data_IF_618544638968
#
_entry.id   IF_618544638968
#
_cell.length_a   1.000
_cell.length_b   1.000
_cell.length_c   1.000
_cell.angle_alpha   90.00
_cell.angle_beta   90.00
_cell.angle_gamma   90.00
#
_symmetry.space_group_name_H-M   'P 1'
#
loop_
_entity.id
_entity.type
_entity.pdbx_description
1 polymer ?
#
# COMPACT_ATOMS: atom_id res chain seq x y z
N UNK A 1 4.93 15.59 -14.86
CA UNK A 1 3.14 15.54 -14.64
C UNK A 1 3.10 15.68 -12.77
N UNK A 2 1.90 16.10 -12.56
CA UNK A 2 2.03 16.35 -11.25
C UNK A 2 1.71 14.78 -10.32
N UNK A 3 1.86 14.52 -9.20
CA UNK A 3 1.45 12.96 -8.52
C UNK A 3 0.01 12.65 -8.64
N UNK A 4 -1.17 13.30 -8.77
CA UNK A 4 -2.21 13.36 -8.96
C UNK A 4 -2.64 12.68 -10.22
N UNK A 5 -1.91 13.55 -11.08
CA UNK A 5 -2.10 13.22 -12.70
C UNK A 5 -1.63 11.57 -12.88
N UNK A 6 -0.24 11.50 -12.37
CA UNK A 6 0.50 10.03 -12.41
C UNK A 6 -0.54 9.18 -11.93
N UNK A 7 -1.30 9.65 -10.48
CA UNK A 7 -2.16 8.49 -9.40
C UNK A 7 -3.02 8.32 -10.40
N UNK A 8 -3.86 9.04 -11.02
CA UNK A 8 -5.47 8.97 -11.86
C UNK A 8 -4.61 8.11 -12.55
N UNK A 9 -3.88 8.58 -13.72
CA UNK A 9 -3.37 7.54 -14.70
C UNK A 9 -3.28 6.42 -14.52
N UNK A 10 -2.58 5.69 -13.02
CA UNK A 10 -2.23 4.50 -13.11
C UNK A 10 -3.42 4.20 -12.20
N UNK A 11 -4.56 4.80 -11.74
CA UNK A 11 -5.62 4.27 -10.72
C UNK A 11 -6.39 2.99 -11.29
N UNK A 12 -6.05 2.55 -12.71
CA UNK A 12 -7.09 1.39 -13.31
C UNK A 12 -6.15 0.15 -13.53
N UNK A 13 -5.03 0.55 -13.12
CA UNK A 13 -4.23 -1.23 -13.05
C UNK A 13 -4.16 -1.44 -11.62
N UNK A 14 -4.53 -0.58 -10.20
CA UNK A 14 -4.77 -1.46 -9.14
C UNK A 14 -6.21 -1.10 -8.68
N UNK A 15 -6.94 -1.21 -9.24
CA UNK A 15 -8.15 -0.45 -8.35
C UNK A 15 -9.48 -2.21 -9.07
N UNK A 16 -9.86 -2.93 -8.22
CA UNK A 16 -10.61 -3.95 -8.84
C UNK A 16 -11.55 -4.34 -8.32
N UNK A 17 -12.92 -4.49 -8.93
CA UNK A 17 -14.30 -4.71 -8.17
C UNK A 17 -14.62 -5.91 -8.32
N UNK A 18 -15.65 -6.63 -7.72
CA UNK A 18 -15.95 -7.39 -7.05
C UNK A 18 -16.25 -8.36 -8.46
N UNK A 19 -16.43 -9.91 -8.76
CA UNK A 19 -16.73 -10.55 -9.75
C UNK A 19 -18.11 -10.13 -10.11
N UNK A 20 -18.85 -10.57 -8.84
CA UNK A 20 -20.54 -10.87 -9.03
C UNK A 20 -21.15 -9.13 -8.57
N UNK A 21 -20.57 -8.19 -8.66
CA UNK A 21 -21.20 -7.10 -8.59
C UNK A 21 -19.72 -5.77 -8.46
N UNK A 22 -19.43 -5.53 -10.15
CA UNK A 22 -18.44 -4.36 -10.17
C UNK A 22 -18.24 -3.07 -9.84
N UNK A 23 -19.57 -2.97 -8.78
CA UNK A 23 -19.90 -1.55 -8.01
C UNK A 23 -19.43 -1.21 -6.41
N UNK A 24 -18.78 -2.50 -6.16
CA UNK A 24 -17.92 -2.78 -5.26
C UNK A 24 -16.68 -2.92 -5.50
N UNK A 25 -16.15 -2.22 -5.11
CA UNK A 25 -14.06 -2.19 -4.75
C UNK A 25 -13.65 -3.05 -3.96
N UNK A 26 -13.33 -3.67 -4.14
CA UNK A 26 -12.39 -5.32 -3.80
C UNK A 26 -11.23 -4.91 -2.98
N UNK A 27 -10.42 -4.48 -4.55
CA UNK A 27 -8.86 -3.73 -3.60
C UNK A 27 -8.53 -2.55 -4.61
N UNK A 28 -8.02 -1.39 -4.40
CA UNK A 28 -7.65 -0.49 -4.38
C UNK A 28 -6.27 -0.18 -3.69
N UNK A 29 -5.75 0.93 -4.23
CA UNK A 29 -4.85 1.23 -4.27
C UNK A 29 -5.04 3.15 -3.11
N UNK A 30 -4.65 3.43 -1.74
CA UNK A 30 -4.49 4.63 -1.60
C UNK A 30 -3.72 5.04 -0.53
N UNK A 31 -3.90 5.86 0.70
CA UNK A 31 -3.08 6.35 1.64
C UNK A 31 -3.38 5.11 2.71
N UNK A 32 -1.91 4.79 2.98
CA UNK A 32 -1.92 3.09 3.88
C UNK A 32 -1.33 3.41 4.90
N UNK A 33 -0.98 3.57 6.21
CA UNK A 33 -0.35 3.90 7.23
C UNK A 33 -0.05 2.17 8.37
N UNK A 34 1.01 1.86 7.94
CA UNK A 34 0.73 0.17 9.30
C UNK A 34 1.88 0.54 10.08
N UNK A 35 1.86 -0.05 11.30
CA UNK A 35 2.54 0.67 12.50
C UNK A 35 2.83 -1.32 13.41
N UNK A 36 4.08 -1.66 12.96
CA UNK A 36 4.32 -2.67 14.32
C UNK A 36 4.75 -2.46 15.33
N UNK A 37 3.92 -3.33 16.42
CA UNK A 37 4.49 -3.25 18.11
C UNK A 37 4.20 -4.55 18.15
N UNK A 38 5.61 -4.33 19.37
CA UNK A 38 5.71 -5.47 20.35
C UNK A 38 4.85 -5.69 21.49
N UNK A 39 4.54 -6.50 21.37
CA UNK A 39 3.83 -7.31 23.36
C UNK A 39 2.50 -6.53 23.14
N UNK A 40 1.83 -6.19 22.05
CA UNK A 40 0.71 -5.04 22.25
C UNK A 40 0.11 -5.66 22.61
N UNK A 41 -0.46 -6.66 23.36
CA UNK A 41 -1.50 -7.80 24.56
C UNK A 41 -1.40 -7.17 25.99
N UNK A 42 0.40 -6.10 26.29
CA UNK A 42 0.17 -5.62 27.43
C UNK A 42 -0.58 -4.73 27.96
N UNK A 43 -0.91 -4.37 29.33
CA UNK A 43 -2.21 -3.13 28.95
C UNK A 43 -1.86 -2.04 28.87
N UNK A 44 -0.48 -1.26 29.25
CA UNK A 44 0.11 -0.43 28.74
C UNK A 44 0.15 -0.15 26.78
N UNK A 45 0.44 -0.81 26.03
CA UNK A 45 0.02 -1.33 24.77
C UNK A 45 -0.73 -1.26 24.27
N UNK A 46 -2.42 -1.71 25.09
CA UNK A 46 -3.35 -2.18 24.71
C UNK A 46 -3.87 -0.65 24.88
N UNK A 47 -3.69 0.00 26.28
CA UNK A 47 -4.13 1.70 26.11
C UNK A 47 -3.83 2.26 25.01
N UNK A 48 -2.61 2.38 24.44
CA UNK A 48 -1.89 2.93 23.63
C UNK A 48 -2.31 2.68 22.46
N UNK A 49 -2.60 1.39 21.75
CA UNK A 49 -3.59 1.12 20.41
C UNK A 49 -4.75 1.92 20.87
N UNK A 50 -5.54 1.43 21.75
CA UNK A 50 -6.98 2.13 22.15
C UNK A 50 -6.96 4.08 21.45
N UNK A 51 -6.08 4.77 21.93
CA UNK A 51 -6.12 6.12 22.32
C UNK A 51 -5.25 6.20 20.93
N UNK A 52 -4.62 5.35 19.53
CA UNK A 52 -4.15 5.52 18.70
C UNK A 52 -5.58 5.53 17.49
N UNK A 53 -6.21 4.76 18.01
CA UNK A 53 -7.47 3.82 17.67
C UNK A 53 -8.55 5.58 17.09
N UNK A 54 -8.82 5.88 18.76
CA UNK A 54 -9.66 7.48 19.25
C UNK A 54 -8.46 8.40 18.60
N UNK A 55 -7.81 8.59 18.09
CA UNK A 55 -6.63 9.92 17.87
C UNK A 55 -7.21 9.41 15.98
N UNK A 56 -7.41 8.66 15.47
CA UNK A 56 -7.71 8.47 14.23
C UNK A 56 -9.65 8.73 13.99
N UNK A 57 -10.25 8.16 14.71
CA UNK A 57 -11.65 8.75 15.00
C UNK A 57 -11.83 9.91 15.41
N UNK A 58 -11.08 10.83 16.11
CA UNK A 58 -11.18 12.23 16.20
C UNK A 58 -11.20 12.85 14.94
N UNK A 59 -10.52 12.70 13.77
CA UNK A 59 -10.21 13.37 12.54
C UNK A 59 -11.87 12.71 11.56
N UNK A 60 -11.68 11.62 11.36
CA UNK A 60 -12.15 11.17 10.16
C UNK A 60 -13.81 9.96 10.99
N UNK A 61 -13.95 9.90 12.08
CA UNK A 61 -14.99 9.28 12.64
C UNK A 61 -16.72 9.09 11.88
N UNK A 62 -16.96 10.55 11.39
CA UNK A 62 -18.19 11.58 10.88
C UNK A 62 -18.03 10.67 9.38
N UNK A 63 -16.83 9.92 9.36
CA UNK A 63 -16.81 9.01 7.70
C UNK A 63 -17.67 7.44 7.84
N UNK A 64 -16.88 7.01 9.12
CA UNK A 64 -17.25 5.98 10.02
C UNK A 64 -18.44 5.11 9.91
N UNK A 65 -19.30 4.39 9.24
CA UNK A 65 -20.37 3.56 9.66
C UNK A 65 -20.33 2.49 9.99
N UNK A 66 -19.19 1.65 10.38
CA UNK A 66 -19.64 -0.12 10.24
C UNK A 66 -18.14 -0.63 11.11
N UNK A 67 -18.72 -1.30 11.85
CA UNK A 67 -16.99 -2.16 12.24
C UNK A 67 -17.20 -3.28 13.73
N UNK A 68 -16.16 -3.60 14.08
CA UNK A 68 -16.61 -4.81 15.60
C UNK A 68 -15.41 -4.55 16.03
N UNK A 69 -15.47 -5.01 16.87
CA UNK A 69 -14.54 -5.17 18.22
C UNK A 69 -14.31 -6.23 18.88
N UNK A 70 -13.13 -7.12 18.52
CA UNK A 70 -12.83 -8.76 19.23
C UNK A 70 -13.72 -9.55 18.23
N UNK A 71 -15.05 -9.81 17.68
CA UNK A 71 -15.81 -10.57 17.01
C UNK A 71 -16.10 -10.07 16.18
N UNK A 72 -15.91 -10.84 14.49
CA UNK A 72 -16.05 -10.13 13.24
C UNK A 72 -17.19 -10.56 13.10
N UNK A 73 -17.94 -11.58 13.43
CA UNK A 73 -19.42 -12.66 13.60
C UNK A 73 -20.47 -11.47 14.05
N UNK A 74 -20.15 -10.50 14.93
CA UNK A 74 -21.09 -9.67 15.65
C UNK A 74 -20.61 -8.07 15.14
N UNK A 75 -20.77 -7.84 13.77
CA UNK A 75 -20.65 -6.28 13.94
C UNK A 75 -21.60 -5.50 14.26
N UNK A 76 -21.66 -4.50 14.50
CA UNK A 76 -21.83 -3.13 14.81
C UNK A 76 -21.86 -1.72 14.26
N UNK A 77 -22.73 -0.92 14.77
CA UNK A 77 -22.83 0.84 13.48
C UNK A 77 -21.77 1.28 14.30
N UNK A 78 -20.91 1.94 14.14
CA UNK A 78 -20.09 2.88 14.58
C UNK A 78 -20.69 4.05 15.02
N UNK A 79 -20.53 4.40 16.66
CA UNK A 79 -20.85 5.40 17.32
C UNK A 79 -19.91 6.31 17.76
N UNK A 80 -19.42 7.46 17.06
CA UNK A 80 -18.31 7.98 17.33
C UNK A 80 -18.34 8.67 19.05
N UNK A 81 -19.47 8.71 19.43
CA UNK A 81 -19.60 9.27 20.67
C UNK A 81 -19.21 8.30 22.07
N UNK A 82 -18.70 7.13 21.41
CA UNK A 82 -18.99 5.94 22.37
C UNK A 82 -17.61 5.44 22.83
N UNK A 83 -16.30 6.30 23.03
CA UNK A 83 -14.81 6.39 23.15
C UNK A 83 -14.59 5.86 24.18
N UNK A 84 -14.83 5.85 25.40
CA UNK A 84 -15.22 5.23 26.97
C UNK A 84 -14.97 3.82 26.85
N UNK A 85 -16.44 3.25 26.08
CA UNK A 85 -16.50 1.76 25.60
C UNK A 85 -15.88 1.52 24.78
N UNK A 86 -15.45 1.60 24.05
CA UNK A 86 -14.11 0.86 23.18
C UNK A 86 -12.81 0.80 23.52
N UNK A 87 -12.35 1.68 24.75
CA UNK A 87 -11.28 1.84 25.40
C UNK A 87 -11.24 0.84 25.82
N UNK A 88 -12.31 1.03 27.06
CA UNK A 88 -12.67 -0.27 28.07
C UNK A 88 -13.19 -1.49 27.48
N UNK A 89 -13.69 -2.00 26.18
CA UNK A 89 -13.84 -3.28 25.53
C UNK A 89 -12.47 -3.84 25.10
N UNK A 90 -11.24 -2.98 24.59
CA UNK A 90 -9.88 -3.22 23.76
C UNK A 90 -9.08 -3.71 25.22
N UNK A 91 -9.21 -2.93 26.44
CA UNK A 91 -8.76 -3.03 27.95
C UNK A 91 -9.40 -4.81 28.26
N UNK A 92 -10.51 -4.95 28.17
CA UNK A 92 -11.27 -6.22 29.13
C UNK A 92 -10.59 -7.49 28.67
N UNK A 93 -9.88 -7.44 27.15
CA UNK A 93 -9.53 -8.53 26.79
C UNK A 93 -7.88 -8.95 27.48
N UNK A 94 -7.77 -8.25 28.34
CA UNK A 94 -6.70 -8.53 29.12
C UNK A 94 -5.08 -8.86 27.78
N UNK A 95 -5.02 -10.13 28.60
CA UNK A 95 -3.25 -10.73 27.33
C UNK A 95 -3.92 -11.97 26.31
N UNK A 96 -5.47 -11.51 26.42
CA UNK A 96 -6.34 -12.22 25.15
C UNK A 96 -5.91 -11.50 23.98
N UNK A 97 -6.45 -12.33 22.78
CA UNK A 97 -6.36 -11.89 21.28
C UNK A 97 -7.19 -10.79 21.07
N UNK A 98 -6.94 -9.65 20.14
CA UNK A 98 -7.85 -8.43 19.84
C UNK A 98 -7.62 -8.51 18.67
N UNK A 99 -8.90 -7.88 17.90
CA UNK A 99 -9.16 -7.14 16.33
C UNK A 99 -9.99 -5.82 16.74
N UNK A 100 -9.70 -4.96 15.83
CA UNK A 100 -10.56 -4.22 15.94
C UNK A 100 -10.71 -3.55 14.54
N UNK A 101 -11.87 -3.67 14.10
CA UNK A 101 -11.90 -2.66 12.47
C UNK A 101 -13.07 -1.57 12.65
N UNK A 102 -12.77 -0.61 11.91
CA UNK A 102 -13.81 0.72 11.62
C UNK A 102 -13.92 1.19 10.44
N UNK A 103 -14.93 1.03 9.37
CA UNK A 103 -15.08 1.12 8.43
C UNK A 103 -15.89 2.22 7.37
N UNK A 104 -15.30 3.34 6.60
CA UNK A 104 -16.61 3.77 5.83
C UNK A 104 -17.20 2.79 4.76
N UNK A 105 -17.16 1.65 4.74
CA UNK A 105 -18.09 1.01 4.27
C UNK A 105 -18.62 0.13 4.59
N UNK A 106 -19.50 -0.41 4.38
CA UNK A 106 -20.91 -1.37 5.33
C UNK A 106 -20.35 -2.83 4.87
N UNK A 107 -20.38 -3.41 6.02
CA UNK A 107 -19.81 -4.86 5.81
C UNK A 107 -17.89 -5.44 5.32
N UNK A 108 -18.16 -6.73 4.44
CA UNK A 108 -16.82 -7.06 5.10
C UNK A 108 -16.42 -7.41 3.07
N UNK A 109 -17.03 -6.80 2.40
CA UNK A 109 -17.28 -7.09 0.96
C UNK A 109 -16.79 -6.23 0.01
N UNK A 110 -16.40 -5.03 0.20
CA UNK A 110 -16.14 -3.79 -0.04
C UNK A 110 -14.68 -2.97 0.10
N UNK A 111 -13.95 -2.55 -0.05
CA UNK A 111 -13.01 -1.43 0.87
C UNK A 111 -13.17 -0.26 1.33
N UNK A 112 -12.79 0.39 2.29
CA UNK A 112 -13.13 1.39 3.13
C UNK A 112 -12.39 2.63 2.61
N UNK A 113 -12.71 3.22 2.03
CA UNK A 113 -11.76 4.51 1.77
C UNK A 113 -11.22 5.09 3.16
N UNK A 114 -12.03 5.46 4.41
CA UNK A 114 -11.55 5.52 5.43
C UNK A 114 -11.45 4.05 6.40
N UNK A 115 -10.51 3.62 7.23
CA UNK A 115 -10.66 2.31 7.86
C UNK A 115 -9.50 2.66 8.96
N UNK A 116 -10.02 1.75 9.90
CA UNK A 116 -8.70 1.80 10.53
C UNK A 116 -9.11 0.34 11.44
N UNK A 117 -7.78 -0.19 11.13
CA UNK A 117 -8.07 -1.92 11.93
C UNK A 117 -6.63 -2.18 12.98
N UNK A 118 -6.93 -3.01 13.50
CA UNK A 118 -5.64 -3.88 14.33
C UNK A 118 -5.72 -4.78 14.53
N UNK A 119 -4.67 -5.67 14.50
CA UNK A 119 -4.40 -6.87 15.37
C UNK A 119 -3.81 -7.12 16.27
N UNK A 120 -4.06 -8.15 17.46
CA UNK A 120 -2.76 -8.36 18.16
C UNK A 120 -3.38 -9.55 18.96
N UNK A 121 -2.39 -10.31 18.57
CA UNK A 121 -2.25 -11.61 19.11
C UNK A 121 -2.27 -12.18 20.51
N UNK A 122 -3.04 -13.04 21.07
CA UNK A 122 -2.88 -13.28 22.72
C UNK A 122 -1.01 -13.62 22.65
N UNK A 123 -1.12 -13.08 23.99
CA UNK A 123 0.47 -12.80 25.02
C UNK A 123 0.60 -14.11 25.17
N UNK A 124 0.35 -15.45 25.84
CA UNK A 124 0.79 -16.47 25.16
C UNK A 124 1.31 -17.11 23.85
N UNK A 125 0.56 -16.73 23.23
CA UNK A 125 1.16 -16.98 21.16
C UNK A 125 1.99 -16.50 20.89
N UNK A 126 2.47 -14.80 21.20
CA UNK A 126 3.19 -14.20 21.05
C UNK A 126 4.81 -14.34 21.48
N UNK A 127 4.26 -14.76 22.61
CA UNK A 127 5.43 -15.42 23.85
C UNK A 127 6.16 -16.71 22.85
N UNK A 128 5.06 -17.73 22.58
CA UNK A 128 5.52 -18.68 21.50
C UNK A 128 6.27 -18.88 19.87
N UNK A 129 5.25 -17.77 19.66
CA UNK A 129 5.62 -18.13 18.06
C UNK A 129 5.94 -16.54 17.56
N UNK A 130 6.30 -15.39 18.63
CA UNK A 130 7.03 -14.64 18.61
C UNK A 130 6.24 -13.24 17.00
N UNK A 131 5.03 -14.09 16.29
CA UNK A 131 4.50 -12.62 15.68
C UNK A 131 4.30 -11.43 16.45
N UNK A 132 4.10 -10.43 15.49
CA UNK A 132 3.96 -8.60 16.05
C UNK A 132 2.45 -8.23 15.81
N UNK A 133 2.31 -7.80 17.16
CA UNK A 133 0.63 -6.44 16.88
C UNK A 133 0.86 -5.65 15.42
N UNK A 134 -0.05 -5.72 14.80
CA UNK A 134 -0.39 -4.19 13.92
C UNK A 134 -1.27 -3.06 14.21
N UNK A 135 -1.31 -1.68 14.00
CA UNK A 135 -2.51 -1.05 13.67
C UNK A 135 -1.99 -0.51 12.20
N UNK A 136 -3.20 -0.40 11.61
CA UNK A 136 -3.15 0.07 10.33
C UNK A 136 -4.75 1.00 10.07
N UNK A 137 -4.19 1.99 8.99
CA UNK A 137 -5.49 2.64 8.61
C UNK A 137 -4.97 3.55 7.22
N UNK A 138 -6.39 3.62 6.65
CA UNK A 138 -6.87 4.12 5.27
C UNK A 138 -7.43 5.53 4.97
N UNK A 139 -6.79 6.51 4.13
CA UNK A 139 -7.37 7.02 4.22
C UNK A 139 -7.87 7.44 2.20
N UNK A 140 -8.41 8.17 1.56
CA UNK A 140 -8.15 8.13 -0.09
C UNK A 140 -7.48 9.42 -0.14
N UNK A 141 -6.70 9.33 -1.36
CA UNK A 141 -5.78 10.18 -1.88
C UNK A 141 -5.93 11.49 -1.86
N UNK A 142 -7.54 11.69 -2.10
CA UNK A 142 -8.12 12.78 -1.76
C UNK A 142 -8.25 13.88 -0.42
N UNK A 143 -7.60 13.53 0.33
CA UNK A 143 -7.21 14.17 1.39
C UNK A 143 -5.50 14.70 1.47
N UNK A 144 -5.28 14.06 0.22
CA UNK A 144 -4.02 14.90 0.08
C UNK A 144 -4.18 16.55 -0.92
N UNK A 145 -5.79 16.27 -1.79
CA UNK A 145 -5.77 17.49 -2.43
C UNK A 145 -6.62 18.49 -1.92
N UNK A 146 -7.17 18.52 -0.57
CA UNK A 146 -7.53 19.30 0.57
C UNK A 146 -6.15 20.28 1.29
N UNK A 147 -6.62 21.43 1.38
CA UNK A 147 -5.85 22.49 1.79
C UNK A 147 -5.22 22.19 3.24
N UNK A 148 -3.60 21.84 3.29
CA UNK A 148 -3.00 21.08 4.44
C UNK A 148 -2.91 19.68 4.68
N UNK A 149 -3.47 19.30 3.90
CA UNK A 149 -3.42 17.55 3.68
C UNK A 149 -2.70 16.80 3.76
N UNK A 150 -1.43 17.09 2.93
CA UNK A 150 0.01 16.45 3.43
C UNK A 150 0.32 16.42 4.93
N UNK A 151 0.24 18.03 5.57
CA UNK A 151 0.60 18.18 7.12
C UNK A 151 -0.70 17.55 8.04
N UNK A 152 -1.65 16.91 7.69
CA UNK A 152 -2.53 16.69 8.55
C UNK A 152 -2.44 14.79 8.42
N UNK A 153 -1.40 14.25 7.35
CA UNK A 153 -1.44 12.93 6.95
C UNK A 153 0.15 12.86 8.15
N UNK A 154 1.00 13.77 7.70
CA UNK A 154 2.05 13.67 8.65
C UNK A 154 2.03 13.82 10.29
N UNK A 155 1.11 14.96 10.19
CA UNK A 155 1.05 14.80 12.23
C UNK A 155 0.29 13.93 12.40
N UNK A 156 -0.95 13.16 11.62
CA UNK A 156 -1.72 11.68 12.22
C UNK A 156 -0.58 10.19 12.14
N UNK A 157 0.34 11.01 11.44
CA UNK A 157 1.51 9.38 11.54
C UNK A 157 2.36 10.04 12.81
N UNK A 158 2.89 11.24 13.01
CA UNK A 158 3.73 11.43 14.10
C UNK A 158 2.67 11.11 15.26
N UNK A 159 1.99 11.57 15.86
CA UNK A 159 0.80 11.15 16.59
C UNK A 159 0.62 9.56 17.15
N UNK A 160 0.48 9.14 16.02
CA UNK A 160 0.56 7.20 16.02
C UNK A 160 1.92 7.23 16.47
N UNK A 161 3.09 7.49 15.95
CA UNK A 161 4.46 6.74 16.46
C UNK A 161 4.80 7.27 17.69
N UNK A 162 4.01 8.46 18.24
CA UNK A 162 4.29 8.96 19.78
C UNK A 162 3.38 8.40 20.76
N UNK A 163 2.14 7.72 20.50
CA UNK A 163 1.17 7.26 20.97
C UNK A 163 1.50 5.73 21.26
N UNK A 164 2.09 4.76 19.96
CA UNK A 164 2.35 3.32 19.83
C UNK A 164 3.84 3.41 19.89
N UNK A 165 4.60 4.11 19.83
CA UNK A 165 5.79 3.93 20.02
C UNK A 165 6.19 1.87 19.24
N UNK A 166 5.79 2.25 18.25
CA UNK A 166 6.28 0.97 16.76
C UNK A 166 7.76 0.45 17.05
N UNK A 167 8.04 -0.37 16.68
CA UNK A 167 9.31 -1.02 16.47
C UNK A 167 9.68 -0.60 15.08
N UNK A 168 8.61 -0.52 14.25
CA UNK A 168 8.94 0.27 12.59
C UNK A 168 7.48 0.09 12.18
N UNK A 169 7.63 0.55 10.99
CA UNK A 169 6.24 0.48 9.76
C UNK A 169 6.57 1.61 8.85
N UNK A 170 5.24 1.88 7.81
CA UNK A 170 5.62 2.61 6.33
C UNK A 170 4.22 3.18 6.37
N UNK A 171 4.06 4.15 5.96
CA UNK A 171 3.08 5.13 5.94
C UNK A 171 3.15 5.84 4.63
N UNK A 172 2.16 5.74 3.42
CA UNK A 172 2.76 6.56 1.94
C UNK A 172 1.33 5.49 0.90
N UNK A 173 2.12 5.10 -0.25
CA UNK A 173 0.98 4.33 -1.36
C UNK A 173 0.93 2.89 -1.04
N UNK A 174 -0.24 2.34 -0.63
CA UNK A 174 -0.24 0.73 0.13
C UNK A 174 -1.67 0.82 -0.54
N UNK A 175 -1.87 -0.54 -0.26
CA UNK A 175 -3.01 -1.62 -0.84
C UNK A 175 -4.32 -1.86 0.23
N UNK A 176 -5.65 -0.91 -0.15
CA UNK A 176 -6.24 -0.71 0.58
C UNK A 176 -7.45 -2.29 -0.17
N UNK A 177 -7.76 -2.97 1.58
CA UNK A 177 -7.93 -4.18 0.80
C UNK A 177 -9.59 -4.48 2.08
N UNK A 178 -10.15 -5.83 1.37
CA UNK A 178 -11.33 -5.82 1.83
C UNK A 178 -10.68 -6.95 3.69
N UNK A 179 -11.78 -7.33 3.90
CA UNK A 179 -11.78 -8.22 5.06
C UNK A 179 -10.79 -9.75 4.71
N UNK A 180 -11.90 -10.04 3.93
CA UNK A 180 -10.81 -11.57 3.13
C UNK A 180 -10.19 -11.42 2.20
N UNK A 181 -9.35 -10.86 2.16
CA UNK A 181 -8.29 -10.28 1.18
C UNK A 181 -7.21 -11.16 0.71
N UNK A 182 -7.32 -12.53 1.48
CA UNK A 182 -6.83 -13.77 1.34
C UNK A 182 -7.06 -14.15 -0.31
N UNK A 183 -8.23 -13.90 -0.88
CA UNK A 183 -8.84 -14.02 -2.26
C UNK A 183 -8.16 -13.26 -3.22
N UNK A 184 -7.76 -12.14 -3.05
CA UNK A 184 -7.45 -11.18 -3.68
C UNK A 184 -5.58 -11.23 -4.22
N UNK A 185 -4.98 -11.94 -2.85
CA UNK A 185 -3.36 -12.03 -2.88
C UNK A 185 -2.75 -12.06 -4.57
N UNK A 186 -3.57 -12.54 -5.32
CA UNK A 186 -2.63 -12.64 -6.88
C UNK A 186 -3.10 -11.37 -7.54
N UNK A 187 -3.95 -10.86 -7.11
CA UNK A 187 -3.63 -8.85 -7.80
C UNK A 187 -3.01 -8.89 -6.82
N UNK A 188 -2.69 -8.65 -5.56
CA UNK A 188 -2.03 -7.91 -4.84
C UNK A 188 -0.48 -8.39 -5.77
N UNK A 189 -0.38 -9.44 -5.98
CA UNK A 189 1.33 -10.24 -6.43
C UNK A 189 1.34 -9.25 -7.71
N UNK A 190 0.44 -9.39 -8.69
CA UNK A 190 0.15 -8.25 -10.06
C UNK A 190 0.49 -6.46 -9.98
N UNK A 191 -0.13 -6.16 -8.56
CA UNK A 191 0.18 -4.75 -8.56
C UNK A 191 1.52 -4.82 -7.95
N UNK A 192 2.27 -5.67 -6.87
CA UNK A 192 3.54 -5.39 -6.45
C UNK A 192 5.01 -6.18 -8.00
N UNK A 193 4.20 -6.45 -9.07
CA UNK A 193 5.03 -6.63 -10.40
C UNK A 193 4.99 -5.70 -11.21
N UNK A 194 3.68 -5.12 -11.60
CA UNK A 194 4.05 -3.21 -11.76
C UNK A 194 4.35 -2.20 -10.83
N UNK A 195 4.11 -2.00 -9.41
CA UNK A 195 4.60 -1.02 -9.13
C UNK A 195 5.57 -1.22 -7.81
N UNK A 196 6.89 -0.28 -7.74
CA UNK A 196 7.82 -0.82 -6.77
C UNK A 196 7.41 0.20 -5.99
N UNK A 197 6.75 1.16 -5.70
CA UNK A 197 6.63 2.01 -4.86
C UNK A 197 5.39 1.94 -3.97
N UNK A 198 4.30 1.08 -4.06
CA UNK A 198 3.19 0.99 -3.87
C UNK A 198 3.21 -0.69 -2.81
N UNK A 199 3.23 0.15 -0.98
CA UNK A 199 3.53 -1.11 -0.15
C UNK A 199 2.30 -2.34 -0.22
N UNK A 200 2.50 -3.31 0.15
CA UNK A 200 1.78 -4.60 0.16
C UNK A 200 0.83 -4.52 1.39
N UNK A 201 1.46 -3.92 2.50
CA UNK A 201 0.36 -3.64 3.26
C UNK A 201 -0.08 -4.71 4.35
N UNK A 202 0.67 -5.97 4.34
CA UNK A 202 0.42 -7.51 4.56
C UNK A 202 0.19 -7.00 6.47
N UNK A 203 -0.82 -7.52 6.46
CA UNK A 203 -1.61 -7.53 7.82
C UNK A 203 -1.31 -8.67 8.73
N UNK A 204 -0.29 -9.69 8.04
CA UNK A 204 0.41 -10.80 9.09
C UNK A 204 1.59 -9.99 9.78
N UNK A 205 1.38 -10.55 10.95
CA UNK A 205 2.35 -10.04 12.52
C UNK A 205 3.18 -11.61 12.04
N UNK A 206 4.26 -11.24 10.77
CA UNK A 206 5.35 -12.41 11.26
C UNK A 206 6.09 -11.66 12.10
N UNK A 207 7.02 -12.61 12.71
CA UNK A 207 8.27 -12.89 13.62
C UNK A 207 9.45 -12.05 12.81
N UNK A 208 9.47 -12.46 11.57
CA UNK A 208 10.59 -11.56 11.03
C UNK A 208 10.46 -10.07 10.89
N UNK A 209 9.50 -9.55 11.22
CA UNK A 209 9.15 -8.16 11.22
C UNK A 209 10.19 -7.67 12.78
N UNK A 210 10.07 -8.62 13.96
CA UNK A 210 11.36 -8.62 14.80
C UNK A 210 12.57 -8.35 14.14
N UNK A 211 12.73 -8.51 13.03
CA UNK A 211 14.49 -8.93 12.51
C UNK A 211 15.22 -6.92 12.03
N UNK A 212 13.91 -6.80 11.69
CA UNK A 212 13.93 -5.38 10.88
C UNK A 212 12.73 -4.65 10.00
N UNK A 213 13.31 -3.25 9.53
CA UNK A 213 12.01 -2.81 8.75
C UNK A 213 12.13 -4.03 7.47
N UNK A 214 10.20 -3.75 6.81
CA UNK A 214 10.04 -5.23 5.75
C UNK A 214 10.50 -4.25 4.33
N UNK A 215 10.32 -2.89 4.26
CA UNK A 215 10.32 -1.81 2.78
C UNK A 215 10.73 -0.49 3.39
N UNK A 216 10.47 0.02 2.39
CA UNK A 216 10.51 2.29 2.51
C UNK A 216 9.08 2.12 1.47
N UNK A 217 8.79 3.31 2.12
CA UNK A 217 7.54 3.96 1.44
C UNK A 217 7.81 5.62 1.72
N UNK A 218 7.02 6.14 1.69
CA UNK A 218 7.00 7.54 1.65
C UNK A 218 7.27 8.47 3.13
N UNK A 219 6.83 8.25 3.94
CA UNK A 219 7.21 7.77 5.38
C UNK A 219 7.83 6.04 5.83
N UNK A 220 9.34 5.92 6.27
CA UNK A 220 9.25 5.61 7.01
C UNK A 220 9.94 5.52 8.65
N UNK A 221 9.27 5.03 9.37
CA UNK A 221 9.69 4.98 10.79
C UNK A 221 10.08 3.50 11.96
N UNK A 222 10.70 3.73 12.43
CA UNK A 222 11.16 3.15 13.53
C UNK A 222 12.27 3.19 14.43
N UNK A 223 12.27 2.56 15.71
CA UNK A 223 12.19 3.00 17.12
C UNK A 223 13.99 3.68 16.81
N UNK A 224 14.68 3.52 18.67
CA UNK A 224 15.34 4.15 18.30
C UNK A 224 16.94 2.95 18.84
N UNK A 225 16.09 1.69 19.09
CA UNK A 225 17.56 0.55 19.00
C UNK A 225 17.45 0.99 17.23
N UNK A 226 16.88 0.65 16.36
CA UNK A 226 17.39 0.59 15.14
C UNK A 226 18.05 1.77 14.79
N UNK A 227 17.92 3.30 14.92
CA UNK A 227 18.61 4.51 14.98
C UNK A 227 19.92 4.35 15.29
N UNK A 228 20.60 3.49 16.45
CA UNK A 228 21.73 3.49 17.18
C UNK A 228 22.24 2.45 15.81
N UNK A 229 21.77 1.32 15.20
CA UNK A 229 22.39 0.28 14.16
C UNK A 229 23.08 1.45 13.29
N UNK A 230 21.88 2.34 12.89
CA UNK A 230 21.92 3.17 11.87
C UNK A 230 23.61 4.15 11.84
N UNK A 231 24.18 4.32 13.04
CA UNK A 231 25.02 5.55 13.44
C UNK A 231 24.40 6.48 14.37
N UNK A 232 23.21 6.80 14.67
CA UNK A 232 21.91 7.88 15.22
C UNK A 232 21.47 8.78 14.19
N UNK A 233 21.24 9.92 14.25
CA UNK A 233 20.60 10.68 13.86
C UNK A 233 21.61 11.78 13.23
N UNK A 234 22.64 11.94 13.39
CA UNK A 234 23.93 12.91 12.38
C UNK A 234 24.23 11.97 11.19
N UNK A 235 24.23 10.16 11.75
CA UNK A 235 24.63 9.59 10.65
C UNK A 235 23.74 9.51 8.94
N UNK A 236 22.39 9.88 9.71
CA UNK A 236 20.92 9.87 8.90
C UNK A 236 21.16 11.27 8.38
N UNK A 237 21.22 12.34 8.88
CA UNK A 237 21.47 14.07 8.39
C UNK A 237 22.75 14.32 7.62
N UNK A 238 23.70 13.77 7.66
CA UNK A 238 25.10 13.36 6.43
C UNK A 238 24.73 12.42 5.37
N UNK A 239 23.97 11.27 5.93
CA UNK A 239 23.46 10.41 4.46
C UNK A 239 22.50 11.19 3.48
N UNK A 240 21.84 11.70 3.95
CA UNK A 240 20.20 12.54 3.47
C UNK A 240 20.86 14.05 3.00
N UNK A 241 22.02 14.61 3.43
CA UNK A 241 22.61 15.81 3.05
C UNK A 241 22.34 16.42 1.51
N UNK A 242 21.70 17.70 1.28
CA UNK A 242 21.60 17.77 -0.19
C UNK A 242 19.97 16.83 -0.77
N UNK A 243 19.54 16.37 0.20
CA UNK A 243 17.76 15.58 -0.78
C UNK A 243 16.91 16.32 -0.37
N UNK A 244 15.46 16.15 -0.89
CA UNK A 244 14.53 16.29 -0.18
C UNK A 244 13.84 15.23 0.49
N UNK A 245 15.03 14.74 1.18
CA UNK A 245 14.52 14.00 2.17
C UNK A 245 14.38 14.54 3.86
N UNK A 246 13.51 13.98 4.47
CA UNK A 246 13.16 15.18 5.51
C UNK A 246 13.24 13.81 6.87
N UNK A 247 13.88 14.17 8.24
CA UNK A 247 14.19 13.97 9.37
C UNK A 247 13.06 14.29 9.85
N UNK A 248 11.98 13.72 10.75
CA UNK A 248 11.49 13.71 11.88
C UNK A 248 11.52 12.98 13.21
N UNK A 249 12.48 13.70 14.11
CA UNK A 249 12.28 12.82 15.02
C UNK A 249 10.69 12.41 16.10
N UNK A 250 10.77 11.87 16.53
CA UNK A 250 9.68 11.51 17.63
C UNK A 250 10.25 10.92 19.35
N UNK A 251 9.75 10.74 19.72
CA UNK A 251 9.80 10.47 21.25
C UNK A 251 9.50 8.65 21.34
N UNK A 252 10.86 7.85 20.67
CA UNK A 252 10.63 6.57 20.64
C UNK A 252 11.69 6.30 19.41
N UNK A 253 11.55 7.57 18.53
CA UNK A 253 12.29 6.86 17.29
C UNK A 253 12.55 8.12 16.14
N UNK A 254 12.75 7.79 14.96
CA UNK A 254 12.73 8.41 13.64
C UNK A 254 11.85 8.09 12.81
N UNK A 255 11.27 9.08 12.26
CA UNK A 255 10.17 9.10 10.90
C UNK A 255 11.16 9.63 9.66
N UNK A 256 11.27 8.89 8.57
CA UNK A 256 12.26 9.62 7.09
C UNK A 256 10.85 9.84 6.27
N UNK A 257 10.70 11.20 5.90
CA UNK A 257 9.97 11.44 4.82
C UNK A 257 10.82 11.48 3.35
N UNK A 258 10.35 10.99 2.29
CA UNK A 258 11.13 10.43 1.03
C UNK A 258 10.29 11.69 0.33
N UNK A 259 11.06 13.07 0.08
CA UNK A 259 9.84 13.85 -1.08
C UNK A 259 8.48 14.30 -0.36
N UNK A 260 8.02 15.47 -1.01
CA UNK A 260 7.04 16.21 -1.02
C UNK A 260 5.53 15.01 -1.30
N UNK A 261 5.67 14.13 -2.22
CA UNK A 261 4.99 13.58 -2.71
C UNK A 261 5.15 11.95 -2.59
N UNK A 262 4.42 10.87 -2.62
CA UNK A 262 4.32 9.66 -2.67
C UNK A 262 4.70 9.23 -4.12
N UNK A 263 5.36 8.11 -4.53
CA UNK A 263 5.82 7.84 -5.73
C UNK A 263 5.34 6.26 -5.95
N UNK A 264 4.82 6.08 -7.18
CA UNK A 264 4.18 4.98 -7.43
C UNK A 264 5.00 3.52 -8.26
N UNK A 265 6.59 4.29 -8.39
CA UNK A 265 7.56 3.32 -8.90
C UNK A 265 7.23 2.41 -9.76
N UNK A 266 6.14 3.27 -10.81
CA UNK A 266 5.71 2.20 -12.02
C UNK A 266 6.74 1.68 -13.05
N UNK A 267 6.73 0.52 -12.70
CA UNK A 267 7.38 -0.22 -13.85
C UNK A 267 7.37 0.23 -15.22
N UNK A 268 6.61 0.72 -15.50
CA UNK A 268 6.07 0.67 -17.37
C UNK A 268 6.68 2.53 -17.43
N UNK A 269 6.97 3.27 -16.30
CA UNK A 269 7.66 5.15 -16.33
C UNK A 269 8.75 4.80 -15.46
N UNK A 270 8.56 5.06 -14.33
CA UNK A 270 9.87 5.20 -13.62
C UNK A 270 9.53 4.02 -12.02
N UNK A 271 10.77 3.02 -12.35
CA UNK A 271 10.30 1.81 -11.50
C UNK A 271 10.98 2.18 -10.20
N UNK A 272 12.34 3.17 -10.39
CA UNK A 272 13.28 3.13 -9.20
C UNK A 272 13.25 4.69 -8.99
N UNK A 273 12.20 5.31 -8.06
CA UNK A 273 11.97 6.77 -7.54
C UNK A 273 13.20 6.83 -6.90
N UNK A 274 13.89 7.91 -6.88
CA UNK A 274 15.65 8.35 -6.31
C UNK A 274 15.24 8.28 -4.78
N UNK A 275 14.09 8.98 -4.35
CA UNK A 275 14.45 9.41 -2.61
C UNK A 275 14.28 7.70 -2.14
N UNK A 276 13.58 6.57 -2.81
CA UNK A 276 13.15 5.61 -2.20
C UNK A 276 14.58 4.81 -2.27
N UNK A 277 14.94 4.95 -3.82
CA UNK A 277 16.37 4.38 -3.95
C UNK A 277 17.24 4.77 -2.71
N UNK A 278 17.42 5.85 -2.61
CA UNK A 278 18.39 6.49 -1.55
C UNK A 278 17.65 5.97 0.09
N UNK A 279 16.64 6.19 0.24
CA UNK A 279 16.01 5.66 1.38
C UNK A 279 16.56 4.11 2.34
N UNK A 280 16.34 3.55 0.62
CA UNK A 280 16.73 1.96 1.03
C UNK A 280 18.08 1.94 0.98
N UNK A 281 19.02 2.72 0.61
CA UNK A 281 20.37 2.20 0.57
C UNK A 281 20.73 2.52 2.02
N UNK A 282 20.35 3.74 2.57
CA UNK A 282 20.95 4.38 3.96
C UNK A 282 20.27 3.64 5.30
N UNK A 283 18.64 2.93 4.98
CA UNK A 283 17.90 1.90 5.81
C UNK A 283 18.46 0.18 5.60
N UNK A 284 19.13 0.03 5.02
CA UNK A 284 19.65 -1.29 4.22
C UNK A 284 20.12 -2.15 5.57
N UNK A 285 20.85 -1.48 6.74
CA UNK A 285 21.84 -2.16 7.81
C UNK A 285 20.37 -2.67 8.93
N UNK A 286 19.63 -1.76 8.80
CA UNK A 286 18.22 -2.30 9.80
C UNK A 286 17.03 -2.98 9.15
N UNK A 287 17.36 -3.42 7.43
CA UNK A 287 16.44 -3.92 6.77
C UNK A 287 16.06 -5.56 7.25
N UNK A 288 14.88 -6.07 7.53
CA UNK A 288 14.88 -7.49 7.79
C UNK A 288 15.62 -8.09 6.69
N UNK A 289 16.17 -9.42 7.48
CA UNK A 289 17.67 -9.99 6.43
C UNK A 289 16.94 -11.03 5.41
N UNK A 290 15.51 -11.31 6.04
CA UNK A 290 14.41 -12.14 5.38
C UNK A 290 12.93 -12.16 5.80
N UNK A 291 11.69 -12.13 4.72
CA UNK A 291 10.60 -12.00 5.30
C UNK A 291 10.16 -13.65 4.75
N UNK A 292 9.04 -14.02 5.56
CA UNK A 292 8.24 -15.38 4.86
C UNK A 292 7.31 -14.47 3.68
N UNK A 293 6.86 -15.47 3.47
CA UNK A 293 5.79 -15.44 2.01
C UNK A 293 4.85 -14.17 2.21
N UNK A 294 4.85 -13.23 1.72
CA UNK A 294 3.65 -12.24 1.84
C UNK A 294 2.44 -12.44 1.25
N UNK A 295 2.30 -13.90 0.61
CA UNK A 295 1.20 -14.56 0.28
C UNK A 295 0.77 -15.88 0.83
N UNK A 296 -0.24 -16.38 1.23
CA UNK A 296 -0.62 -17.52 1.19
C UNK A 296 -0.69 -18.76 0.17
N UNK A 297 -0.65 -19.70 0.85
CA UNK A 297 -0.01 -20.91 -0.30
C UNK A 297 -1.59 -21.06 -1.35
N UNK A 298 -1.34 -21.06 -2.85
CA UNK A 298 -2.24 -20.62 -3.60
C UNK A 298 -3.03 -22.56 -3.75
N UNK A 299 -4.67 -22.18 -3.59
CA UNK A 299 -5.41 -23.72 -3.93
C UNK A 299 -5.97 -23.66 -5.30
N UNK A 300 -6.13 -23.17 -6.27
CA UNK A 300 -7.12 -22.92 -7.20
C UNK A 300 -5.21 -22.92 -8.74
N UNK A 301 -4.52 -22.30 -8.37
CA UNK A 301 -2.64 -22.30 -9.49
C UNK A 301 -2.68 -20.98 -9.66
N UNK A 302 -3.06 -20.33 -9.00
CA UNK A 302 -3.23 -18.64 -9.33
C UNK A 302 -1.57 -18.28 -8.51
N UNK A 303 -1.32 -17.53 -9.18
CA UNK A 303 0.33 -16.66 -8.66
C UNK A 303 0.22 -15.97 -7.15
N UNK A 304 0.65 -16.08 -6.67
CA UNK A 304 0.70 -15.01 -5.18
C UNK A 304 2.00 -15.27 -4.86
N UNK A 305 2.24 -14.06 -3.81
CA UNK A 305 4.17 -13.91 -3.41
C UNK A 305 4.47 -15.31 -2.66
N UNK A 306 5.65 -15.98 -2.77
CA UNK A 306 6.01 -16.85 -2.40
C UNK A 306 7.61 -16.23 -1.67
N UNK A 307 8.44 -16.98 -1.07
CA UNK A 307 9.42 -17.31 -0.36
C UNK A 307 10.47 -16.13 -1.16
N UNK A 308 10.54 -16.59 -2.67
CA UNK A 308 11.47 -16.28 -3.51
C UNK A 308 11.07 -15.07 -4.29
N UNK A 309 9.69 -14.60 -4.75
CA UNK A 309 9.07 -13.34 -5.03
C UNK A 309 8.96 -12.12 -3.08
N UNK A 310 8.99 -12.99 -2.42
CA UNK A 310 8.55 -12.09 -1.53
C UNK A 310 10.59 -11.46 -0.82
N UNK A 311 11.41 -12.54 -1.06
CA UNK A 311 12.71 -11.74 -0.80
C UNK A 311 13.38 -11.19 -1.73
N UNK A 312 12.70 -11.10 -3.74
CA UNK A 312 12.90 -10.10 -4.68
C UNK A 312 12.35 -8.51 -4.47
N UNK A 313 11.07 -8.68 -3.26
CA UNK A 313 10.17 -7.45 -3.46
C UNK A 313 11.08 -6.44 -1.99
N UNK A 314 11.80 -7.15 -1.10
CA UNK A 314 12.69 -6.65 -0.08
C UNK A 314 14.07 -6.35 -0.57
N UNK A 315 14.39 -6.97 -1.55
CA UNK A 315 15.31 -6.63 -2.17
C UNK A 315 15.46 -5.23 -3.71
N UNK A 316 13.99 -5.02 -4.13
CA UNK A 316 13.57 -4.50 -4.93
C UNK A 316 14.65 -3.00 -5.32
N UNK A 317 15.14 -2.44 -4.41
CA UNK A 317 15.34 -0.97 -4.72
C UNK A 317 17.29 -1.49 -4.72
N UNK A 318 17.96 -2.52 -4.52
CA UNK A 318 19.21 -2.68 -3.76
C UNK A 318 20.43 -2.64 -5.05
N UNK A 319 19.45 -2.69 -6.34
CA UNK A 319 20.13 -2.91 -8.05
C UNK A 319 19.65 -1.88 -8.41
N UNK A 320 18.75 -1.04 -8.33
CA UNK A 320 18.33 0.17 -9.14
C UNK A 320 19.35 0.34 -10.13
N UNK A 321 19.18 0.30 -11.03
CA UNK A 321 20.73 0.83 -12.17
C UNK A 321 21.29 2.25 -11.82
N UNK A 322 22.55 2.19 -11.47
CA UNK A 322 23.09 3.70 -11.40
C UNK A 322 22.41 4.59 -11.91
N UNK A 323 21.92 5.92 -11.37
CA UNK A 323 21.35 7.17 -12.65
C UNK A 323 22.70 7.45 -12.75
N UNK A 324 23.31 7.90 -13.91
CA UNK A 324 24.45 7.92 -14.56
C UNK A 324 23.59 9.87 -14.34
N UNK A 325 24.52 10.38 -13.21
CA UNK A 325 23.92 11.75 -13.05
C UNK A 325 24.44 12.60 -14.29
N UNK A 326 25.08 12.11 -15.24
CA UNK A 326 25.33 12.89 -16.42
C UNK A 326 24.68 12.27 -18.01
N UNK A 327 23.75 11.47 -17.97
CA UNK A 327 22.80 11.17 -19.39
C UNK A 327 22.10 12.17 -19.46
N UNK A 328 21.94 12.87 -20.41
CA UNK A 328 21.03 13.55 -20.88
C UNK A 328 19.44 12.77 -20.87
N UNK A 329 18.75 13.44 -20.73
CA UNK A 329 17.44 12.77 -20.55
C UNK A 329 17.14 12.07 -21.74
N UNK A 330 16.84 10.92 -21.63
CA UNK A 330 16.71 9.66 -22.60
C UNK A 330 14.95 9.98 -22.76
N UNK A 331 14.22 11.05 -23.44
CA UNK A 331 13.17 10.83 -23.64
C UNK A 331 12.65 10.56 -24.81
N UNK A 332 12.78 9.11 -25.22
CA UNK A 332 11.37 8.32 -25.76
C UNK A 332 10.91 7.40 -25.02
N UNK A 333 9.71 8.15 -24.32
CA UNK A 333 8.54 7.07 -23.88
C UNK A 333 7.81 6.47 -25.18
N UNK A 334 7.84 5.41 -25.13
CA UNK A 334 7.64 4.63 -26.55
C UNK A 334 5.70 4.13 -25.58
N UNK A 335 5.06 5.04 -26.55
CA UNK A 335 3.39 4.74 -25.99
C UNK A 335 2.79 3.46 -26.66
N UNK A 336 2.44 2.64 -25.94
CA UNK A 336 1.27 1.47 -26.42
C UNK A 336 0.44 2.14 -27.51
N UNK A 337 0.32 1.30 -28.78
CA UNK A 337 -1.02 1.60 -29.59
C UNK A 337 -2.39 1.35 -28.83
N UNK A 338 -2.88 2.12 -28.74
CA UNK A 338 -4.55 2.13 -27.91
C UNK A 338 -5.62 2.66 -28.94
N UNK A 339 -6.74 2.56 -28.85
CA UNK A 339 -7.90 2.34 -29.66
C UNK A 339 -9.33 2.48 -28.76
N UNK A 340 -10.00 3.72 -28.48
CA UNK A 340 -11.22 3.66 -27.51
C UNK A 340 -12.38 2.76 -28.64
N UNK A 341 -13.65 2.28 -28.06
CA UNK A 341 -14.63 1.79 -28.34
C UNK A 341 -14.94 3.00 -29.96
N UNK A 342 -16.16 2.24 -30.51
CA UNK A 342 -16.11 3.18 -31.83
C UNK A 342 -14.83 4.21 -32.48
N UNK A 343 -13.78 4.09 -31.91
CA UNK A 343 -12.46 4.61 -32.80
C UNK A 343 -12.22 3.92 -34.01
N UNK A 344 -11.76 4.20 -35.19
CA UNK A 344 -11.14 3.49 -35.80
C UNK A 344 -9.64 3.02 -35.64
N UNK A 345 -10.11 1.40 -36.35
CA UNK A 345 -8.65 0.90 -35.31
C UNK A 345 -7.39 1.34 -36.20
N UNK A 346 -6.22 1.39 -35.38
CA UNK A 346 -5.30 1.99 -35.86
C UNK A 346 -4.56 1.23 -36.77
N UNK A 347 -4.55 0.26 -36.31
CA UNK A 347 -3.89 -0.85 -37.22
C UNK A 347 -4.52 -2.19 -36.88
N UNK A 348 -4.58 -3.44 -38.24
CA UNK A 348 -5.33 -4.61 -38.38
C UNK A 348 -4.11 -5.41 -37.38
N UNK A 349 -5.10 -6.00 -36.63
CA UNK A 349 -4.17 -6.58 -35.69
C UNK A 349 -5.30 -7.55 -34.57
N UNK A 350 -4.58 -8.27 -33.18
CA UNK A 350 -5.47 -8.53 -32.39
C UNK A 350 -5.27 -7.37 -31.00
N UNK A 351 -6.09 -7.31 -30.44
CA UNK A 351 -5.99 -6.25 -29.02
C UNK A 351 -6.95 -7.20 -27.76
N UNK A 352 -6.66 -6.34 -26.96
CA UNK A 352 -7.21 -6.80 -25.58
C UNK A 352 -7.86 -5.56 -24.96
N UNK A 353 -8.85 -5.66 -24.40
CA UNK A 353 -9.28 -4.50 -23.50
C UNK A 353 -8.67 -5.00 -21.86
N UNK A 354 -9.15 -3.74 -21.13
CA UNK A 354 -8.60 -3.69 -19.53
C UNK A 354 -9.39 -5.46 -19.09
N UNK A 355 -10.01 -5.25 -17.87
CA UNK A 355 -10.80 -6.19 -17.23
C UNK A 355 -11.98 -5.71 -17.39
N UNK A 356 -13.02 -6.70 -17.40
CA UNK A 356 -12.74 -8.24 -18.19
C UNK A 356 -12.07 -8.30 -19.19
N UNK A 357 -11.10 -8.98 -19.40
CA UNK A 357 -9.99 -9.06 -20.49
C UNK A 357 -10.98 -9.67 -20.86
N UNK A 358 -11.00 -9.35 -22.36
CA UNK A 358 -11.96 -9.61 -23.87
C UNK A 358 -10.68 -9.29 -25.04
N UNK A 359 -10.76 -9.81 -26.13
CA UNK A 359 -10.24 -10.04 -27.54
C UNK A 359 -10.44 -9.72 -28.52
N UNK A 360 -10.08 -8.79 -29.35
CA UNK A 360 -10.58 -8.79 -30.72
C UNK A 360 -9.47 -8.32 -31.61
N UNK A 361 -10.22 -9.13 -32.73
CA UNK A 361 -9.13 -9.32 -34.01
C UNK A 361 -9.72 -8.02 -34.50
N UNK A 362 -9.24 -7.09 -34.79
CA UNK A 362 -9.80 -5.35 -35.83
C UNK A 362 -9.37 -5.18 -36.84
N UNK A 363 -10.03 -5.15 -38.04
CA UNK A 363 -9.20 -4.67 -39.61
C UNK A 363 -8.85 -3.25 -39.32
N UNK A 364 -7.49 -3.09 -39.72
CA UNK A 364 -7.69 -1.12 -39.76
C UNK A 364 -8.77 -0.17 -40.08
N UNK A 365 -8.79 0.92 -39.61
CA UNK A 365 -9.98 1.54 -40.15
C UNK A 365 -11.54 1.02 -39.85
N UNK A 366 -11.70 -0.06 -39.80
CA UNK A 366 -13.08 -0.47 -38.53
C UNK A 366 -12.88 -0.22 -37.44
N UNK A 367 -14.46 0.14 -37.05
CA UNK A 367 -14.23 1.08 -35.46
C UNK A 367 -14.01 -0.36 -34.66
N UNK A 368 -13.69 0.42 -33.87
CA UNK A 368 -13.41 -0.68 -32.52
C UNK A 368 -14.57 -1.24 -31.99
N UNK A 369 -14.88 -2.30 -31.19
CA UNK A 369 -15.95 -3.30 -30.85
C UNK A 369 -16.34 -2.58 -29.80
N UNK A 370 -17.53 -2.52 -29.48
CA UNK A 370 -18.20 -2.40 -27.61
C UNK A 370 -17.90 -3.81 -27.62
N UNK A 371 -17.50 -3.63 -25.39
CA UNK A 371 -17.25 -5.08 -25.39
C UNK A 371 -18.30 -6.10 -25.36
N UNK A 372 -18.91 -7.16 -24.59
CA UNK A 372 -19.82 -7.86 -24.65
C UNK A 372 -21.04 -7.54 -23.96
N UNK A 373 -20.64 -6.57 -22.79
CA UNK A 373 -21.72 -6.12 -22.21
C UNK A 373 -21.92 -5.07 -22.44
N UNK A 374 -21.51 -4.37 -23.73
CA UNK A 374 -21.82 -3.33 -24.41
C UNK A 374 -21.31 -2.04 -23.38
N UNK A 375 -19.90 -1.84 -23.04
CA UNK A 375 -19.59 -0.69 -21.92
C UNK A 375 -18.62 -0.69 -23.09
N UNK A 376 -18.03 1.03 -23.26
CA UNK A 376 -17.08 1.30 -24.22
C UNK A 376 -15.87 0.95 -23.09
N UNK A 377 -14.39 0.54 -23.97
CA UNK A 377 -13.63 0.27 -23.54
C UNK A 377 -12.10 0.77 -24.41
N UNK A 378 -11.27 1.20 -23.90
CA UNK A 378 -9.83 1.00 -23.96
C UNK A 378 -8.99 -0.27 -24.84
N UNK A 379 -8.55 -0.29 -25.79
CA UNK A 379 -8.38 -1.85 -26.76
C UNK A 379 -6.69 -1.28 -26.95
N UNK A 380 -6.19 -2.18 -26.00
CA UNK A 380 -4.92 -1.97 -26.35
C UNK A 380 -3.90 -3.32 -27.53
N UNK A 381 -3.07 -2.60 -28.56
CA UNK A 381 -2.73 -3.50 -29.42
C UNK A 381 -1.64 -4.70 -28.84
N UNK A 382 -2.07 -5.73 -29.03
CA UNK A 382 -1.39 -6.83 -28.35
C UNK A 382 -0.40 -7.53 -30.24
N UNK A 383 -1.05 -7.42 -30.62
CA UNK A 383 -0.37 -8.37 -31.94
C UNK A 383 -0.72 -7.29 -33.66
N UNK A 384 -0.01 -6.92 -34.23
CA UNK A 384 -0.02 -6.75 -35.46
C UNK A 384 0.01 -7.72 -36.41
N UNK A 385 -0.85 -7.81 -37.07
CA UNK A 385 -1.40 -9.02 -38.41
C UNK A 385 0.29 -8.28 -40.20
N UNK A 386 0.56 -7.28 -39.43
CA UNK A 386 1.76 -7.10 -40.42
C UNK A 386 3.21 -7.31 -39.63
N UNK A 387 3.15 -7.75 -38.24
CA UNK A 387 4.24 -7.91 -37.78
C UNK A 387 5.06 -6.91 -37.39
N UNK A 388 4.33 -5.31 -37.46
CA UNK A 388 5.07 -4.53 -36.87
C UNK A 388 4.70 -3.85 -35.81
N UNK A 389 5.55 -2.40 -35.28
CA UNK A 389 5.84 -2.66 -33.72
C UNK A 389 4.54 -2.34 -32.97
N UNK A 390 4.27 -2.73 -31.54
CA UNK A 390 2.83 -2.44 -31.16
C UNK A 390 2.84 -1.39 -30.34
N UNK A 391 4.00 -0.30 -30.26
CA UNK A 391 3.85 0.90 -29.56
C UNK A 391 4.63 1.81 -30.57
N UNK A 392 4.09 3.23 -30.32
CA UNK A 392 4.68 4.51 -30.97
C UNK A 392 5.56 5.07 -30.31
N UNK A 393 6.48 5.49 -30.64
CA UNK A 393 7.90 6.59 -30.11
C UNK A 393 7.05 8.09 -29.95
N UNK A 394 6.78 8.48 -28.84
CA UNK A 394 6.55 9.24 -28.38
C UNK A 394 7.06 10.64 -28.49
N UNK A 395 6.59 11.75 -29.50
CA UNK A 395 7.28 12.87 -30.20
C UNK A 395 7.62 13.82 -28.87
#
# INVERSE_FOLDING_TARGET
>A
MSFFDQFDEASWEFTYGDECNPELTVLQVGLVAIFHIDEGWREEKRRAIAEAIERYIQDYGDRLCWGFIDNVNRPELFIKGSKDNRIQRLIELEDGAAEILWGSSSGRHSVSDYQIDMFSPAGWFEYIHHPVSYVRFYLPISELKMEGGKERFERLILDFCTLLKPMHGLAGLGLQQIYEHEKFQHLEYEIGQAFNGIDMTNPYGDKQYRDGITSVNWYTFFDNGWLTKLGGQQALLAAFDKTDITLLPYEGGMVVRAGEWPELGWIEKDPYPDLYVKVNQALRPIRAPKLDSMGYGSNAGEIRFDERSTACWLARFDNAPQLNVSAPPKSVQSRLITAKTAEPCPHTGFYGSGFPLEYATVQQSFPMPPRENGNPTTWTLIKRADGGPISVEGD
#
